data_IF_668421969321
#
_entry.id   IF_668421969321
#
_cell.length_a   1.000
_cell.length_b   1.000
_cell.length_c   1.000
_cell.angle_alpha   90.00
_cell.angle_beta   90.00
_cell.angle_gamma   90.00
#
_symmetry.space_group_name_H-M   'P 1'
#
loop_
_entity.id
_entity.type
_entity.pdbx_description
1 polymer ?
#
# COMPACT_ATOMS: atom_id res chain seq x y z
N UNK A 1 -9.14 13.44 -0.87
CA UNK A 1 -8.52 13.54 0.75
C UNK A 1 -8.42 15.05 1.42
N UNK A 2 -9.13 15.91 1.49
CA UNK A 2 -8.45 17.37 2.28
C UNK A 2 -8.07 17.39 3.58
N UNK A 3 -6.75 17.44 4.15
CA UNK A 3 -6.69 17.12 5.56
C UNK A 3 -7.07 17.63 6.53
N UNK A 4 -7.65 16.97 7.68
CA UNK A 4 -8.64 17.93 8.87
C UNK A 4 -10.02 17.72 7.80
N UNK A 5 -10.46 17.34 6.83
CA UNK A 5 -12.09 16.93 6.42
C UNK A 5 -12.57 15.60 7.39
N UNK A 6 -13.70 15.69 7.34
CA UNK A 6 -14.22 14.46 8.09
C UNK A 6 -15.35 14.11 6.65
N UNK A 7 -15.26 12.94 6.95
CA UNK A 7 -16.14 11.43 5.89
C UNK A 7 -17.28 11.79 5.42
N UNK A 8 -18.05 12.45 6.28
CA UNK A 8 -19.38 13.04 6.33
C UNK A 8 -19.36 14.04 4.82
N UNK A 9 -18.35 15.07 5.21
CA UNK A 9 -18.34 15.91 4.23
C UNK A 9 -17.78 15.66 3.17
N UNK A 10 -17.01 14.81 2.92
CA UNK A 10 -16.15 14.02 1.59
C UNK A 10 -17.41 13.31 0.74
N UNK A 11 -18.46 12.97 1.65
CA UNK A 11 -19.36 12.14 1.12
C UNK A 11 -20.53 12.91 0.48
N UNK A 12 -20.87 13.89 0.73
CA UNK A 12 -21.58 14.93 0.86
C UNK A 12 -21.52 16.09 -0.16
N UNK A 13 -20.34 15.73 -0.81
CA UNK A 13 -19.65 16.02 -2.30
C UNK A 13 -19.64 15.32 -3.20
N UNK A 14 -19.61 14.12 -2.95
CA UNK A 14 -19.66 13.12 -4.12
C UNK A 14 -21.30 13.18 -4.16
N UNK A 15 -22.51 13.40 -3.13
CA UNK A 15 -23.45 13.26 -3.82
C UNK A 15 -24.26 14.76 -4.19
N UNK A 16 -23.57 15.88 -4.50
CA UNK A 16 -24.16 16.77 -4.61
C UNK A 16 -23.04 16.97 -6.23
N UNK A 17 -22.82 16.12 -7.02
CA UNK A 17 -22.29 15.97 -7.72
C UNK A 17 -23.12 16.47 -8.63
N UNK A 18 -23.58 16.81 -9.90
CA UNK A 18 -24.12 17.34 -11.06
C UNK A 18 -24.13 15.66 -12.00
N UNK A 19 -25.46 14.81 -12.24
CA UNK A 19 -24.88 13.89 -12.73
C UNK A 19 -24.34 13.38 -14.01
N UNK A 20 -24.77 14.97 -15.09
CA UNK A 20 -23.84 14.70 -15.91
C UNK A 20 -22.22 14.80 -16.21
N UNK A 21 -21.95 15.00 -15.14
CA UNK A 21 -20.52 15.49 -14.76
C UNK A 21 -19.72 14.06 -14.12
N UNK A 22 -20.88 13.40 -13.42
CA UNK A 22 -20.31 12.21 -12.56
C UNK A 22 -20.37 11.21 -13.77
N UNK A 23 -21.71 11.08 -14.84
CA UNK A 23 -21.63 9.93 -16.23
C UNK A 23 -19.88 10.55 -16.63
N UNK A 24 -19.72 11.67 -17.03
CA UNK A 24 -18.31 12.19 -17.43
C UNK A 24 -17.25 11.46 -16.72
N UNK A 25 -17.49 11.35 -15.85
CA UNK A 25 -16.03 11.44 -14.83
C UNK A 25 -15.85 9.93 -14.23
N UNK A 26 -16.68 9.08 -14.80
CA UNK A 26 -17.19 7.87 -14.90
C UNK A 26 -16.52 7.35 -16.61
N UNK A 27 -16.99 8.10 -17.64
CA UNK A 27 -16.21 7.51 -18.85
C UNK A 27 -14.87 7.28 -18.89
N UNK A 28 -14.42 8.80 -18.55
CA UNK A 28 -12.72 8.63 -18.31
C UNK A 28 -12.24 7.90 -17.68
N UNK A 29 -12.81 7.15 -16.35
CA UNK A 29 -12.02 6.48 -15.23
C UNK A 29 -12.42 4.88 -16.05
N UNK A 30 -13.50 4.79 -16.55
CA UNK A 30 -13.73 3.45 -17.85
C UNK A 30 -12.79 3.34 -18.95
N UNK A 31 -12.15 4.48 -19.23
CA UNK A 31 -11.66 4.54 -20.66
C UNK A 31 -11.96 4.17 -22.00
N UNK A 32 -13.74 4.24 -21.71
CA UNK A 32 -14.43 3.83 -22.73
C UNK A 32 -16.02 4.10 -22.47
N UNK A 33 -16.47 3.64 -23.31
CA UNK A 33 -18.26 3.54 -23.55
C UNK A 33 -18.62 3.79 -21.64
N UNK A 34 -19.77 4.42 -21.20
CA UNK A 34 -20.63 4.23 -20.18
C UNK A 34 -21.60 3.07 -20.48
N UNK A 35 -21.54 2.04 -19.45
CA UNK A 35 -22.56 0.79 -19.60
C UNK A 35 -23.99 1.56 -19.29
N UNK A 36 -24.80 0.85 -20.05
CA UNK A 36 -25.86 1.33 -19.70
C UNK A 36 -26.54 1.27 -18.52
N UNK A 37 -25.53 0.17 -17.46
CA UNK A 37 -26.38 0.17 -16.31
C UNK A 37 -26.09 1.02 -15.27
N UNK A 38 -25.11 2.23 -15.67
CA UNK A 38 -24.21 3.45 -15.36
C UNK A 38 -24.93 4.60 -15.54
N UNK A 39 -25.52 4.29 -16.86
CA UNK A 39 -26.40 5.76 -17.65
C UNK A 39 -27.57 6.20 -17.19
N UNK A 40 -27.79 6.52 -15.59
CA UNK A 40 -28.71 6.73 -15.07
C UNK A 40 -28.43 8.42 -14.21
N UNK A 41 -28.92 9.20 -13.58
CA UNK A 41 -29.30 10.64 -13.12
C UNK A 41 -28.49 10.07 -11.47
N UNK A 42 -29.11 9.08 -10.52
CA UNK A 42 -29.29 8.95 -9.04
C UNK A 42 -27.25 8.36 -8.95
N UNK A 43 -27.17 8.49 -9.83
CA UNK A 43 -25.41 8.02 -9.71
C UNK A 43 -24.87 8.66 -8.81
N UNK A 44 -24.98 10.10 -8.51
CA UNK A 44 -24.35 10.29 -7.46
C UNK A 44 -24.52 10.00 -5.67
N UNK A 45 -26.20 9.96 -5.85
CA UNK A 45 -26.37 9.45 -4.66
C UNK A 45 -26.65 7.87 -4.22
N UNK A 46 -26.48 7.19 -5.53
CA UNK A 46 -26.38 6.01 -5.18
C UNK A 46 -24.65 5.69 -4.86
N UNK A 47 -23.92 6.15 -4.96
CA UNK A 47 -22.42 6.24 -5.13
C UNK A 47 -22.05 6.99 -4.10
N UNK A 48 -22.59 7.74 -3.14
CA UNK A 48 -22.76 8.29 -1.74
C UNK A 48 -23.06 7.31 -0.68
N UNK A 49 -24.28 6.65 -1.11
CA UNK A 49 -24.91 5.75 -0.36
C UNK A 49 -23.92 4.82 -0.06
N UNK A 50 -23.64 4.07 -1.04
CA UNK A 50 -22.45 2.71 -1.14
C UNK A 50 -21.16 3.12 -0.13
N UNK A 51 -20.65 4.17 -0.84
CA UNK A 51 -19.59 4.53 0.14
C UNK A 51 -19.85 4.74 1.61
N UNK A 52 -20.82 5.45 2.13
CA UNK A 52 -21.60 4.99 3.29
C UNK A 52 -21.40 4.23 3.99
N UNK A 53 -22.37 2.55 3.33
CA UNK A 53 -22.19 1.69 3.61
C UNK A 53 -20.43 0.78 4.00
N UNK A 54 -20.38 1.01 2.36
CA UNK A 54 -18.25 0.43 2.54
C UNK A 54 -18.18 0.89 3.97
N UNK A 55 -17.98 2.16 4.16
CA UNK A 55 -17.24 2.77 5.64
C UNK A 55 -17.70 2.10 6.62
N UNK A 56 -19.04 2.44 6.41
CA UNK A 56 -19.78 1.95 8.30
C UNK A 56 -19.22 -0.16 8.39
N UNK A 57 -19.66 -0.54 7.43
CA UNK A 57 -19.16 -2.02 7.56
C UNK A 57 -18.42 -2.79 7.45
N UNK A 58 -17.37 -1.61 6.42
CA UNK A 58 -16.26 -3.04 6.15
C UNK A 58 -14.68 -2.22 6.72
N UNK A 59 -15.00 -0.84 6.82
CA UNK A 59 -13.58 0.30 6.93
C UNK A 59 -13.71 0.21 8.42
N UNK A 60 -14.67 1.11 9.03
CA UNK A 60 -15.02 1.52 10.59
C UNK A 60 -14.36 0.77 11.41
N UNK A 61 -14.86 -0.46 11.41
CA UNK A 61 -14.62 -1.76 12.36
C UNK A 61 -12.91 -1.99 12.25
N UNK A 62 -12.30 -2.12 11.30
CA UNK A 62 -10.64 -2.33 10.83
C UNK A 62 -10.32 -1.09 11.12
N UNK A 63 -10.45 0.47 10.75
CA UNK A 63 -10.16 1.39 10.87
C UNK A 63 -8.79 1.88 11.12
N UNK A 64 -8.92 1.19 12.80
CA UNK A 64 -7.59 1.88 13.81
C UNK A 64 -6.73 0.57 13.56
N UNK A 65 -6.40 -0.45 12.82
CA UNK A 65 -5.36 -1.14 12.67
C UNK A 65 -5.33 -0.36 11.05
N UNK A 66 -5.82 -0.33 9.88
CA UNK A 66 -5.59 0.02 8.64
C UNK A 66 -4.64 1.41 8.95
N UNK A 67 -5.43 2.19 9.37
CA UNK A 67 -4.84 3.56 9.77
C UNK A 67 -3.18 3.67 10.03
N UNK A 68 -3.05 2.31 11.48
CA UNK A 68 -1.54 1.95 11.44
C UNK A 68 -0.28 1.63 10.29
N UNK A 69 -1.46 0.55 9.51
CA UNK A 69 -0.70 0.73 8.57
C UNK A 69 -0.71 1.79 7.34
N UNK A 70 -1.23 2.42 6.95
CA UNK A 70 -1.20 3.19 6.35
C UNK A 70 -0.12 4.18 6.45
N UNK A 71 -0.56 4.81 8.09
CA UNK A 71 0.90 5.85 8.53
C UNK A 71 2.11 5.03 8.77
N UNK A 72 2.21 3.62 8.46
CA UNK A 72 3.27 2.81 8.57
C UNK A 72 3.87 3.00 7.38
N UNK A 73 3.76 3.20 6.32
CA UNK A 73 3.93 2.92 4.76
C UNK A 73 4.59 4.41 4.57
N UNK A 74 4.07 5.64 4.85
CA UNK A 74 3.74 6.80 4.91
C UNK A 74 5.50 7.09 5.82
N UNK A 75 6.04 6.62 6.65
CA UNK A 75 7.14 6.67 7.60
C UNK A 75 8.26 5.82 7.15
N UNK A 76 8.19 4.63 6.36
CA UNK A 76 8.68 3.54 5.44
C UNK A 76 9.26 5.08 4.21
N UNK A 77 8.68 5.40 3.12
CA UNK A 77 8.65 6.06 1.78
C UNK A 77 9.17 7.20 2.27
N UNK A 78 9.06 7.94 3.64
CA UNK A 78 9.69 9.61 3.67
C UNK A 78 11.33 8.72 4.34
N UNK A 79 11.33 7.51 4.98
CA UNK A 79 13.01 7.26 5.24
C UNK A 79 13.62 6.67 3.80
N UNK A 80 13.01 6.26 3.12
CA UNK A 80 13.66 5.78 1.70
C UNK A 80 14.06 7.28 0.82
N UNK A 81 13.06 8.62 0.59
CA UNK A 81 13.31 9.59 0.13
C UNK A 81 14.64 10.35 1.12
N UNK A 82 14.88 9.89 2.19
CA UNK A 82 15.98 10.67 2.65
C UNK A 82 17.56 10.14 2.19
N UNK A 83 17.03 8.22 1.97
CA UNK A 83 18.41 7.56 1.65
C UNK A 83 18.80 7.72 0.13
N UNK A 84 17.89 7.75 -1.10
CA UNK A 84 17.59 7.20 -2.26
C UNK A 84 17.08 8.41 -2.95
N UNK A 85 16.77 9.60 -2.60
CA UNK A 85 15.73 10.43 -3.17
C UNK A 85 14.60 9.96 -3.75
N UNK A 86 14.01 11.45 -3.97
CA UNK A 86 12.48 11.13 -4.45
C UNK A 86 12.00 9.91 -5.50
N UNK A 87 13.30 10.31 -6.30
CA UNK A 87 13.19 9.34 -7.70
C UNK A 87 13.07 7.60 -7.19
N UNK A 88 13.83 7.32 -6.60
CA UNK A 88 13.55 5.61 -5.77
C UNK A 88 12.50 5.81 -5.13
N UNK A 89 12.02 6.78 -4.88
CA UNK A 89 10.02 6.49 -3.68
C UNK A 89 9.89 6.39 -4.90
N UNK A 90 9.36 7.10 -5.92
CA UNK A 90 8.17 7.34 -6.79
C UNK A 90 8.41 5.98 -7.88
N UNK A 91 9.17 5.58 -8.18
CA UNK A 91 9.56 4.30 -8.28
C UNK A 91 8.77 2.98 -8.24
N UNK A 92 9.29 3.36 -6.68
CA UNK A 92 8.64 1.95 -5.65
C UNK A 92 7.03 2.34 -5.14
N UNK A 93 6.34 3.26 -6.14
CA UNK A 93 5.09 3.54 -5.52
C UNK A 93 4.23 2.05 -6.42
N UNK A 94 4.81 2.13 -7.40
CA UNK A 94 3.68 1.07 -8.31
C UNK A 94 4.84 0.33 -8.94
N UNK A 95 5.93 -0.64 -8.65
CA UNK A 95 6.90 -1.04 -9.60
C UNK A 95 6.44 -1.47 -10.79
N UNK A 96 7.24 -1.12 -11.91
CA UNK A 96 6.59 -1.17 -13.68
C UNK A 96 5.91 -0.59 -13.75
N UNK A 97 4.98 0.41 -13.32
CA UNK A 97 3.68 1.09 -13.64
C UNK A 97 4.29 2.55 -13.38
N UNK A 98 5.10 3.36 -12.32
CA UNK A 98 5.39 4.37 -11.98
C UNK A 98 6.82 4.68 -12.38
N UNK A 99 7.04 5.51 -12.95
CA UNK A 99 8.86 5.53 -12.95
C UNK A 99 8.85 7.26 -13.13
N UNK A 100 10.19 7.76 -12.59
CA UNK A 100 10.24 9.39 -12.30
C UNK A 100 11.29 9.35 -13.74
N UNK A 101 11.08 10.03 -14.51
CA UNK A 101 11.59 10.03 -16.05
C UNK A 101 12.72 11.07 -16.21
N UNK A 102 13.18 12.12 -15.15
CA UNK A 102 14.21 13.26 -15.11
C UNK A 102 13.24 14.47 -15.08
N UNK A 103 14.11 15.46 -15.30
CA UNK A 103 13.64 16.37 -15.63
C UNK A 103 11.88 16.65 -15.22
N UNK A 104 11.74 16.79 -14.22
CA UNK A 104 10.59 17.02 -13.09
C UNK A 104 9.11 16.18 -13.56
N UNK A 105 9.71 15.65 -14.71
CA UNK A 105 8.37 14.22 -15.07
C UNK A 105 8.43 12.80 -14.24
N UNK A 106 7.20 13.17 -13.77
CA UNK A 106 6.56 11.56 -13.10
C UNK A 106 5.73 11.07 -14.13
N UNK A 107 5.82 9.44 -14.46
CA UNK A 107 5.33 8.84 -15.05
C UNK A 107 4.37 7.80 -14.13
N UNK A 108 2.96 8.37 -13.99
CA UNK A 108 2.08 7.70 -12.97
C UNK A 108 1.51 6.28 -13.68
N UNK A 109 1.15 5.69 -15.04
CA UNK A 109 0.33 4.49 -15.60
C UNK A 109 1.11 4.92 -17.34
N UNK A 110 0.98 3.33 -18.09
CA UNK A 110 1.41 3.44 -19.22
C UNK A 110 0.06 3.91 -20.63
N UNK A 111 -0.78 4.62 -19.92
CA UNK A 111 -2.04 5.02 -21.20
C UNK A 111 -1.24 6.49 -21.94
N UNK A 112 -1.00 6.49 -23.17
CA UNK A 112 -1.02 7.47 -24.02
C UNK A 112 -2.05 8.81 -23.71
N UNK A 113 -1.94 9.36 -22.09
CA UNK A 113 -2.30 10.64 -22.35
C UNK A 113 -1.63 11.57 -22.78
N UNK A 114 -1.75 12.71 -23.34
CA UNK A 114 -1.23 13.46 -23.42
C UNK A 114 -0.31 14.26 -21.42
N UNK A 115 0.64 14.87 -21.56
CA UNK A 115 1.37 14.79 -20.26
C UNK A 115 0.52 16.35 -19.70
N UNK A 116 0.18 16.10 -18.46
CA UNK A 116 -0.20 17.23 -17.20
C UNK A 116 0.44 18.21 -16.53
N UNK A 117 0.34 19.34 -16.84
CA UNK A 117 1.72 20.11 -16.07
C UNK A 117 0.77 20.66 -14.79
N UNK A 118 1.58 20.31 -13.69
CA UNK A 118 0.91 20.07 -12.32
C UNK A 118 1.70 21.42 -11.46
N UNK A 119 2.52 22.28 -12.19
CA UNK A 119 3.02 23.79 -11.56
C UNK A 119 2.31 24.34 -11.04
N UNK A 120 2.06 24.91 -9.30
CA UNK A 120 1.62 25.34 -8.41
C UNK A 120 0.02 24.42 -8.13
N UNK A 121 -0.02 23.24 -7.93
CA UNK A 121 -0.80 22.55 -8.21
C UNK A 121 -0.45 21.51 -6.60
N UNK A 122 -1.14 21.01 -5.55
CA UNK A 122 -1.06 20.05 -4.18
C UNK A 122 -0.73 18.47 -5.00
N UNK A 123 0.19 17.95 -4.80
CA UNK A 123 0.60 16.67 -5.30
C UNK A 123 0.17 15.64 -3.81
N UNK A 124 -0.57 15.01 -3.61
CA UNK A 124 -0.14 14.12 -2.50
C UNK A 124 -0.10 12.47 -3.04
N UNK A 125 0.06 11.79 -2.28
CA UNK A 125 0.45 10.79 -1.86
C UNK A 125 -0.32 9.85 -1.14
N UNK A 126 -1.39 9.03 -1.37
CA UNK A 126 -2.29 8.29 -0.63
C UNK A 126 -2.12 6.67 -0.96
N UNK A 127 -1.74 6.18 0.30
CA UNK A 127 -1.37 4.87 0.52
C UNK A 127 -2.39 4.22 0.74
N UNK A 128 -3.19 2.86 -0.12
CA UNK A 128 -4.22 2.02 1.11
C UNK A 128 -3.55 0.85 0.83
N UNK A 129 -4.63 -0.28 1.54
CA UNK A 129 -4.39 -1.57 2.08
C UNK A 129 -5.31 -2.66 0.85
N UNK A 130 -5.14 -3.59 1.01
CA UNK A 130 -5.22 -4.33 -0.07
C UNK A 130 -5.86 -3.84 -1.65
N UNK A 131 -5.03 -3.53 -2.24
CA UNK A 131 -5.40 -3.25 -3.82
C UNK A 131 -4.25 -3.51 -4.90
N UNK A 132 -3.95 -4.39 -5.41
CA UNK A 132 -2.85 -4.53 -6.50
C UNK A 132 -2.99 -3.78 -7.39
N UNK A 133 -4.04 -2.49 -7.57
CA UNK A 133 -4.21 -1.66 -8.53
C UNK A 133 -4.03 -0.09 -7.36
N UNK A 134 -3.33 0.56 -8.21
CA UNK A 134 -3.33 1.95 -7.50
C UNK A 134 -4.14 2.69 -8.53
N UNK A 135 -4.77 4.07 -8.54
CA UNK A 135 -4.98 4.75 -9.33
C UNK A 135 -4.96 6.43 -9.03
N UNK A 136 -5.25 7.01 -9.90
CA UNK A 136 -4.47 8.63 -9.90
C UNK A 136 -6.28 9.46 -9.96
N UNK A 137 -6.33 10.37 -8.76
CA UNK A 137 -7.57 11.42 -8.99
C UNK A 137 -6.94 12.84 -9.22
N UNK A 138 -7.37 13.62 -9.50
CA UNK A 138 -7.51 14.93 -9.74
C UNK A 138 -8.50 15.97 -9.32
N UNK A 139 -8.47 17.12 -9.15
CA UNK A 139 -9.73 18.18 -9.11
C UNK A 139 -8.67 19.36 -9.62
N UNK A 140 -9.40 19.46 -11.12
CA UNK A 140 -8.62 20.33 -12.08
C UNK A 140 -7.95 21.30 -11.99
N UNK A 141 -6.11 21.29 -11.88
CA UNK A 141 -5.47 22.58 -11.74
C UNK A 141 -5.16 23.05 -10.22
N UNK A 142 -5.88 21.96 -9.31
CA UNK A 142 -5.81 22.50 -7.51
C UNK A 142 -5.17 21.48 -7.45
N UNK A 143 -5.50 20.24 -7.46
CA UNK A 143 -4.74 19.08 -6.25
C UNK A 143 -4.95 18.09 -7.39
N UNK A 144 -3.96 16.67 -6.68
CA UNK A 144 -3.35 15.46 -7.84
C UNK A 144 -3.48 14.48 -6.44
N UNK A 145 -3.44 13.47 -6.45
CA UNK A 145 -3.88 12.22 -5.54
C UNK A 145 -2.91 11.07 -6.54
N UNK A 146 -1.76 10.48 -6.36
CA UNK A 146 -1.68 9.46 -6.44
C UNK A 146 -2.04 8.42 -5.57
N UNK A 147 -2.95 7.49 -5.33
CA UNK A 147 -3.57 6.48 -4.94
C UNK A 147 -2.63 5.09 -5.09
N UNK A 148 -1.91 4.56 -3.84
CA UNK A 148 -1.08 2.97 -4.47
C UNK A 148 -0.98 2.86 -3.21
N UNK A 149 -0.56 1.03 -3.48
CA UNK A 149 -0.51 0.04 -2.38
C UNK A 149 0.35 0.40 -1.75
N UNK A 150 -0.13 -0.22 -0.14
CA UNK A 150 1.22 0.11 0.92
C UNK A 150 1.85 -0.91 0.48
N UNK A 151 3.50 -0.95 0.49
CA UNK A 151 4.74 -2.10 0.45
C UNK A 151 4.24 -3.54 0.78
N UNK A 152 3.94 -4.41 -0.03
CA UNK A 152 3.92 -5.52 -0.16
C UNK A 152 2.99 -6.52 1.33
N UNK A 153 3.81 -6.01 2.59
CA UNK A 153 3.73 -6.74 3.39
C UNK A 153 2.49 -5.87 4.36
N UNK A 154 2.38 -4.49 4.25
CA UNK A 154 1.24 -3.87 4.86
C UNK A 154 -0.32 -3.83 4.60
N UNK A 155 -0.18 -4.22 2.99
CA UNK A 155 -1.28 -4.18 2.36
C UNK A 155 -1.97 -5.91 2.56
N UNK A 156 -1.28 -6.95 3.06
CA UNK A 156 -1.78 -8.06 3.25
C UNK A 156 -2.96 -8.52 4.53
N UNK A 157 -3.81 -8.56 4.44
CA UNK A 157 -5.03 -9.11 5.43
C UNK A 157 -4.41 -10.60 5.42
N UNK A 158 -3.43 -10.76 6.08
CA UNK A 158 -3.49 -11.85 6.99
C UNK A 158 -3.02 -13.59 6.05
N UNK A 159 -2.81 -13.15 4.85
CA UNK A 159 -2.36 -14.98 4.47
C UNK A 159 -1.49 -15.19 3.44
N UNK A 160 0.06 -14.15 4.48
CA UNK A 160 1.02 -15.09 3.76
C UNK A 160 0.91 -16.30 4.85
N UNK A 161 0.64 -17.47 4.50
CA UNK A 161 0.39 -18.43 5.30
C UNK A 161 2.16 -19.14 5.36
N UNK A 162 2.95 -18.75 6.77
CA UNK A 162 3.94 -19.51 7.04
C UNK A 162 4.21 -20.49 6.20
N UNK A 163 5.45 -20.48 5.50
CA UNK A 163 5.68 -21.92 4.83
C UNK A 163 6.25 -23.04 6.02
N UNK A 164 5.36 -23.98 6.00
CA UNK A 164 5.66 -25.00 7.20
C UNK A 164 7.02 -25.37 7.36
N UNK A 165 7.91 -25.54 6.71
CA UNK A 165 9.28 -25.73 7.07
C UNK A 165 9.67 -24.51 7.53
N UNK A 166 9.65 -23.33 7.55
CA UNK A 166 10.15 -22.21 7.93
C UNK A 166 9.40 -22.22 9.23
N UNK A 167 7.85 -22.28 9.15
CA UNK A 167 7.28 -22.66 10.21
C UNK A 167 8.07 -23.54 11.36
N UNK A 168 8.40 -24.70 11.13
CA UNK A 168 9.08 -25.74 11.84
C UNK A 168 10.61 -25.36 12.00
N UNK A 169 11.53 -24.48 11.39
CA UNK A 169 12.69 -24.04 11.92
C UNK A 169 12.53 -23.10 12.61
N UNK A 170 11.76 -22.15 12.78
CA UNK A 170 11.99 -20.89 13.04
C UNK A 170 10.99 -20.62 14.71
N UNK A 171 10.08 -21.60 14.45
CA UNK A 171 8.52 -21.10 15.06
C UNK A 171 7.95 -20.41 14.15
N UNK A 172 6.20 -20.51 14.65
CA UNK A 172 5.61 -20.52 13.52
C UNK A 172 5.29 -19.00 13.94
N UNK A 173 5.63 -17.94 15.00
CA UNK A 173 5.64 -16.75 15.37
C UNK A 173 6.80 -15.70 14.77
N UNK A 174 8.17 -16.27 14.51
CA UNK A 174 9.18 -15.47 14.33
C UNK A 174 9.32 -15.78 13.14
N UNK A 175 8.50 -17.01 12.36
CA UNK A 175 8.76 -17.03 10.58
C UNK A 175 7.82 -15.91 10.06
N UNK A 176 6.42 -15.84 11.00
CA UNK A 176 5.46 -14.73 10.46
C UNK A 176 6.14 -13.32 10.50
N UNK A 177 7.32 -13.02 11.70
CA UNK A 177 7.95 -11.60 11.57
C UNK A 177 8.99 -11.95 10.22
N UNK A 178 9.26 -12.84 10.12
CA UNK A 178 10.50 -12.50 9.16
C UNK A 178 10.16 -12.54 7.85
N UNK A 179 8.85 -13.17 7.10
CA UNK A 179 7.73 -13.28 6.38
C UNK A 179 7.58 -11.63 6.01
N UNK A 180 7.15 -11.22 7.31
CA UNK A 180 6.73 -9.39 7.14
C UNK A 180 7.95 -8.60 6.93
N UNK A 181 8.86 -9.37 7.08
CA UNK A 181 10.13 -8.17 7.11
C UNK A 181 10.65 -7.95 5.56
N UNK A 182 9.89 -8.31 4.73
CA UNK A 182 10.14 -8.18 3.34
C UNK A 182 9.99 -6.86 2.76
N UNK A 183 9.46 -6.06 3.34
CA UNK A 183 9.41 -4.45 3.40
C UNK A 183 9.78 -3.68 4.82
N UNK A 184 10.84 -2.95 4.70
CA UNK A 184 11.17 -2.46 5.78
C UNK A 184 10.09 -2.03 7.02
N UNK A 185 9.96 -2.30 8.24
CA UNK A 185 8.56 -2.01 8.95
C UNK A 185 10.01 -1.79 10.58
N UNK A 186 8.83 -1.13 11.22
CA UNK A 186 9.16 -0.92 13.12
C UNK A 186 8.42 -1.79 14.00
N UNK A 187 8.56 -1.79 15.08
CA UNK A 187 7.72 -2.86 15.75
C UNK A 187 6.36 -2.64 16.23
N UNK A 188 5.93 -1.30 16.03
CA UNK A 188 5.16 -0.76 16.21
C UNK A 188 3.60 -1.22 15.11
N UNK A 189 4.42 -1.34 13.78
CA UNK A 189 3.36 -2.09 13.05
C UNK A 189 3.61 -3.28 12.96
N UNK A 190 4.77 -3.98 12.85
CA UNK A 190 4.45 -5.56 13.18
C UNK A 190 3.16 -5.85 14.46
N UNK A 191 3.22 -4.98 15.80
CA UNK A 191 2.37 -5.64 16.23
C UNK A 191 1.37 -5.55 16.12
N UNK A 192 0.62 -4.26 14.85
CA UNK A 192 -0.22 -4.18 14.73
C UNK A 192 -1.09 -4.86 13.22
N UNK A 193 0.23 -5.97 12.72
CA UNK A 193 0.04 -6.72 11.43
C UNK A 193 -0.04 -7.83 12.42
N UNK A 194 1.19 -7.99 13.26
CA UNK A 194 0.35 -9.57 13.84
C UNK A 194 -0.04 -10.15 15.05
N UNK A 195 -1.20 -8.82 15.39
CA UNK A 195 -1.70 -8.80 16.50
C UNK A 195 -1.01 -8.92 17.89
N UNK A 196 0.37 -9.16 18.40
CA UNK A 196 1.05 -9.51 19.25
C UNK A 196 1.64 -8.45 19.99
N UNK A 197 1.86 -8.54 21.42
CA UNK A 197 2.19 -7.26 21.78
C UNK A 197 3.24 -7.07 21.63
N UNK A 198 3.92 -5.44 21.80
CA UNK A 198 5.32 -5.16 21.95
C UNK A 198 6.46 -5.97 22.31
N UNK A 199 6.19 -6.36 24.02
CA UNK A 199 6.87 -7.25 24.17
C UNK A 199 7.92 -8.82 23.29
N UNK A 200 6.56 -9.39 23.02
CA UNK A 200 6.63 -10.27 21.65
C UNK A 200 7.71 -10.12 20.61
N UNK A 201 6.91 -9.21 19.80
CA UNK A 201 7.51 -8.97 18.76
C UNK A 201 9.11 -8.24 18.65
N UNK A 202 9.38 -7.18 20.00
CA UNK A 202 10.86 -6.74 20.20
C UNK A 202 11.50 -8.26 20.39
N UNK A 203 11.59 -9.02 21.38
CA UNK A 203 11.83 -10.44 21.54
C UNK A 203 12.33 -11.19 19.88
N UNK A 204 11.18 -11.53 19.93
CA UNK A 204 11.31 -12.61 17.87
C UNK A 204 12.11 -11.39 17.27
N UNK A 205 12.03 -10.37 17.50
CA UNK A 205 12.98 -9.04 16.45
C UNK A 205 14.44 -9.17 17.01
N UNK A 206 14.54 -9.08 18.12
CA UNK A 206 15.99 -9.33 18.41
C UNK A 206 16.62 -11.13 18.54
N UNK A 207 15.90 -11.51 18.36
CA UNK A 207 16.34 -13.59 17.84
C UNK A 207 16.73 -13.09 16.14
N UNK A 208 15.96 -12.53 15.35
CA UNK A 208 16.16 -12.63 14.22
C UNK A 208 17.00 -12.03 13.86
N UNK A 209 17.62 -10.75 14.28
CA UNK A 209 18.66 -9.73 14.29
C UNK A 209 19.88 -10.60 14.86
N UNK A 210 19.91 -11.14 16.04
CA UNK A 210 21.06 -11.83 16.46
C UNK A 210 21.60 -12.85 15.83
N UNK A 211 20.62 -13.77 15.22
CA UNK A 211 20.84 -14.43 13.94
C UNK A 211 21.33 -14.33 12.58
N UNK A 212 21.21 -12.89 12.36
CA UNK A 212 21.99 -12.13 10.78
C UNK A 212 20.97 -12.31 10.10
N UNK A 213 19.35 -12.41 10.02
CA UNK A 213 18.42 -12.31 9.47
C UNK A 213 17.87 -11.50 9.43
N UNK A 214 17.82 -10.24 10.32
CA UNK A 214 17.05 -8.84 10.02
C UNK A 214 17.88 -7.86 10.51
N UNK A 215 17.77 -6.83 9.78
CA UNK A 215 18.92 -5.48 10.01
C UNK A 215 17.81 -4.57 10.94
N UNK A 216 18.43 -3.87 11.74
CA UNK A 216 17.97 -2.68 12.34
C UNK A 216 18.54 -1.20 11.91
N UNK A 217 17.47 -0.36 11.21
CA UNK A 217 18.04 0.87 10.80
C UNK A 217 17.17 2.10 11.74
N UNK A 218 17.68 3.85 12.15
CA UNK A 218 17.16 4.49 12.47
C UNK A 218 16.83 5.46 11.34
N UNK A 219 15.55 5.35 11.06
CA UNK A 219 14.79 6.18 10.41
C UNK A 219 14.06 7.71 10.92
N UNK A 220 15.15 9.18 11.15
CA UNK A 220 14.47 9.58 12.11
C UNK A 220 13.95 9.22 13.62
N UNK A 221 12.94 9.29 13.80
CA UNK A 221 12.31 9.46 15.03
C UNK A 221 11.90 8.13 15.18
N UNK A 222 11.81 6.84 14.59
CA UNK A 222 12.01 5.56 14.00
C UNK A 222 12.85 4.70 13.73
N UNK A 223 12.57 3.27 14.50
CA UNK A 223 13.55 2.14 14.54
C UNK A 223 12.77 1.07 12.47
N UNK A 224 13.37 1.20 12.17
CA UNK A 224 12.73 0.29 10.83
C UNK A 224 13.39 -1.38 11.35
N UNK A 225 13.35 -2.73 10.71
CA UNK A 225 13.35 -3.58 10.80
C UNK A 225 13.87 -4.20 9.55
N UNK A 226 14.41 -4.72 8.86
CA UNK A 226 14.04 -5.63 7.53
C UNK A 226 15.06 -6.43 7.22
N UNK A 227 14.51 -7.24 6.53
CA UNK A 227 15.45 -9.00 5.88
C UNK A 227 16.77 -8.38 5.66
N UNK A 228 17.84 -9.09 6.00
CA UNK A 228 19.19 -9.21 5.45
C UNK A 228 18.82 -10.43 3.70
N UNK A 229 20.08 -10.13 2.99
CA UNK A 229 20.11 -11.25 2.14
C UNK A 229 19.92 -12.62 2.71
N UNK A 230 20.32 -12.41 4.10
CA UNK A 230 20.04 -14.48 4.21
C UNK A 230 19.14 -14.48 5.15
N UNK A 231 18.06 -13.61 5.34
CA UNK A 231 16.67 -13.70 6.01
C UNK A 231 16.28 -13.59 4.10
N UNK A 232 15.83 -13.22 3.47
CA UNK A 232 15.86 -13.59 1.59
C UNK A 232 15.98 -14.88 1.25
N UNK A 233 17.15 -15.41 1.43
CA UNK A 233 17.45 -16.63 0.92
C UNK A 233 16.77 -17.76 1.85
N UNK A 234 16.35 -17.25 3.26
CA UNK A 234 15.70 -18.31 4.04
C UNK A 234 14.49 -18.35 3.72
N UNK A 235 13.62 -17.03 3.23
CA UNK A 235 12.14 -16.97 3.18
C UNK A 235 12.10 -18.01 1.64
N UNK A 236 12.98 -17.59 1.04
CA UNK A 236 12.63 -18.23 -0.67
C UNK A 236 12.63 -19.68 -0.68
N UNK A 237 13.70 -20.08 -0.05
CA UNK A 237 14.01 -21.43 -0.27
C UNK A 237 13.00 -22.14 0.19
N UNK A 238 12.17 -21.59 1.46
CA UNK A 238 11.00 -22.37 2.01
C UNK A 238 9.71 -21.95 1.23
N UNK A 239 9.40 -21.07 0.38
CA UNK A 239 8.58 -21.01 -0.68
C UNK A 239 8.65 -21.76 -2.11
N UNK A 240 9.97 -22.63 -2.07
CA UNK A 240 10.20 -23.16 -3.05
C UNK A 240 9.76 -24.77 -3.03
N UNK A 241 8.64 -25.06 -3.55
CA UNK A 241 8.51 -26.48 -3.17
C UNK A 241 9.69 -27.25 -3.11
N UNK A 242 9.74 -28.26 -2.10
CA UNK A 242 11.29 -29.04 -2.28
C UNK A 242 10.23 -30.27 -3.34
N UNK A 243 10.59 -30.45 -4.25
CA UNK A 243 11.35 -31.53 -5.11
C UNK A 243 10.09 -32.55 -6.07
N UNK A 244 11.02 -31.80 -7.14
CA UNK A 244 10.93 -32.87 -8.35
C UNK A 244 12.39 -32.79 -8.79
N UNK A 245 12.49 -33.56 -8.10
CA UNK A 245 14.28 -34.43 -8.82
C UNK A 245 14.30 -34.80 -10.05
N UNK A 246 15.16 -34.31 -10.79
CA UNK A 246 15.02 -34.74 -12.39
C UNK A 246 16.05 -36.31 -12.40
N UNK A 247 15.04 -37.15 -12.39
CA UNK A 247 15.52 -38.85 -12.23
C UNK A 247 16.49 -38.62 -13.80
N UNK A 248 17.41 -38.45 -12.80
CA UNK A 248 18.99 -38.95 -13.64
C UNK A 248 18.98 -40.55 -14.96
N UNK A 249 19.07 -39.91 -16.17
CA UNK A 249 19.10 -40.97 -17.47
C UNK A 249 20.03 -42.32 -17.71
#
# INVERSE_FOLDING_TARGET
PREGEEFAREVARVRSVAPELARAHLRTALAGPLPTALDRDDLPERAAALLEWVWREAVRPYWARQRRVLEADVVARTAQAGRGGWASVLDSLRPGRTRWLGQNRFQINHHEYPPREISGAEMVFVPVTPQRHGWVSWDDGERYAVVYPCAGVLAGTGDRAVPAGLGALLGPARAGVLVLLGSPLTTTQLTAVTGQGLGSVGRHLKVLREAGLVTRQRAGRAVLYGRTAAGDVLVDAAASPAGRIPSRP
#
